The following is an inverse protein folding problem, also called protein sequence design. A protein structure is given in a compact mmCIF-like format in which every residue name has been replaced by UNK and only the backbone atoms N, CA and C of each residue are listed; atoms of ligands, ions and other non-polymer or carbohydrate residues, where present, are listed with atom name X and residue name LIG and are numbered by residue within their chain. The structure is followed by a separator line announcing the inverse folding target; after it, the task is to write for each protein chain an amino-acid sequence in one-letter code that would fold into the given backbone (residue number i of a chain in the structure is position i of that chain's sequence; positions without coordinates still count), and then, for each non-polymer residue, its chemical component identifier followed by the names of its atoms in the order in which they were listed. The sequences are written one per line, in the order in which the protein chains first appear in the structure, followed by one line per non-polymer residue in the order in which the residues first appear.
data_IF_146568638821
#
_entry.id   IF_146568638821
#
_cell.length_a   1.000
_cell.length_b   1.000
_cell.length_c   1.000
_cell.angle_alpha   90.00
_cell.angle_beta   90.00
_cell.angle_gamma   90.00
#
_symmetry.space_group_name_H-M   'P 1'
#
loop_
_entity.id
_entity.type
_entity.pdbx_description
1 polymer ?
#
# COMPACT_ATOMS: atom_id res chain seq x y z
N UNK A 1 -22.40 10.08 13.80
CA UNK A 1 -21.64 8.55 14.03
C UNK A 1 -20.40 8.99 13.96
N UNK A 2 -19.45 8.00 15.02
CA UNK A 2 -18.40 8.36 15.50
C UNK A 2 -18.02 7.93 14.02
N UNK A 3 -16.46 8.08 13.25
CA UNK A 3 -15.80 8.19 12.12
C UNK A 3 -15.25 6.46 11.78
N UNK A 4 -15.17 6.01 13.09
CA UNK A 4 -14.67 4.48 13.11
C UNK A 4 -15.64 3.46 12.68
N UNK A 5 -16.96 3.52 12.16
CA UNK A 5 -17.90 2.62 11.56
C UNK A 5 -17.92 2.63 9.95
N UNK A 6 -16.87 3.29 9.08
CA UNK A 6 -17.18 3.40 7.97
C UNK A 6 -16.59 2.57 6.95
N UNK A 7 -17.07 1.52 5.93
CA UNK A 7 -16.57 0.26 5.58
C UNK A 7 -15.00 0.98 4.98
N UNK A 8 -14.73 -0.19 5.15
CA UNK A 8 -13.17 -0.23 3.98
C UNK A 8 -12.97 -0.80 2.52
N UNK A 9 -12.21 -0.51 1.76
CA UNK A 9 -12.46 -0.87 0.16
C UNK A 9 -10.57 -1.04 -0.17
N UNK A 10 -10.29 -2.71 -0.44
CA UNK A 10 -9.27 -2.86 -1.35
C UNK A 10 -9.09 -2.06 -2.42
N UNK A 11 -8.25 -1.83 -2.57
CA UNK A 11 -8.07 -0.87 -4.47
C UNK A 11 -6.89 -1.34 -4.72
N UNK A 12 -6.92 -1.29 -6.02
CA UNK A 12 -5.63 -1.61 -7.07
C UNK A 12 -5.62 -1.08 -7.75
N UNK A 13 -4.49 -0.43 -8.04
CA UNK A 13 -3.99 0.86 -8.72
C UNK A 13 -2.51 0.55 -9.59
N UNK A 14 -2.00 1.47 -10.71
CA UNK A 14 -1.03 1.58 -11.48
C UNK A 14 -0.25 2.68 -10.42
N UNK A 15 1.09 1.64 -10.29
CA UNK A 15 2.03 2.83 -9.70
C UNK A 15 2.54 3.33 -10.89
N UNK A 16 2.31 4.27 -12.03
CA UNK A 16 2.13 5.50 -13.01
C UNK A 16 3.63 5.89 -13.42
N UNK A 17 3.87 6.21 -12.48
CA UNK A 17 5.23 7.37 -12.30
C UNK A 17 6.60 6.49 -11.99
N UNK A 18 6.58 5.15 -11.89
CA UNK A 18 7.83 4.32 -11.22
C UNK A 18 8.01 4.13 -12.89
N UNK A 19 9.06 3.65 -13.74
CA UNK A 19 9.88 3.40 -15.07
C UNK A 19 10.66 2.46 -14.91
N UNK A 20 11.42 2.12 -13.70
CA UNK A 20 12.53 1.38 -13.70
C UNK A 20 12.03 -0.25 -12.69
N UNK A 21 12.21 -1.19 -13.32
CA UNK A 21 11.92 -2.36 -12.59
C UNK A 21 13.12 -3.64 -12.35
N UNK A 22 13.70 -3.29 -11.13
CA UNK A 22 14.84 -3.69 -10.25
C UNK A 22 14.42 -4.89 -9.69
N UNK A 23 15.42 -6.12 -9.68
CA UNK A 23 14.71 -7.04 -9.00
C UNK A 23 15.11 -6.87 -7.81
N UNK A 24 16.20 -6.60 -7.51
CA UNK A 24 16.70 -5.98 -5.81
C UNK A 24 16.64 -4.57 -5.45
N UNK A 25 16.23 -4.20 -4.27
CA UNK A 25 15.93 -2.40 -3.65
C UNK A 25 16.69 -2.56 -2.34
N UNK A 26 16.61 -1.06 -1.48
CA UNK A 26 16.91 -1.00 -0.52
C UNK A 26 15.68 -0.47 -0.09
N UNK A 27 15.03 -1.03 0.67
CA UNK A 27 13.84 -0.87 1.03
C UNK A 27 13.55 0.48 2.31
N UNK A 28 12.26 0.94 2.66
CA UNK A 28 12.15 2.30 3.04
C UNK A 28 12.63 1.80 4.85
N UNK A 29 12.05 0.59 5.00
CA UNK A 29 12.96 0.68 7.02
C UNK A 29 14.05 -0.85 7.06
N UNK A 30 14.72 -0.35 5.97
CA UNK A 30 15.96 -0.97 6.18
C UNK A 30 16.98 -0.49 5.40
N UNK A 31 18.32 -0.86 5.28
CA UNK A 31 19.72 -0.51 4.83
C UNK A 31 20.55 -1.52 3.71
N UNK A 32 20.17 -2.44 4.01
CA UNK A 32 20.05 -3.83 3.50
C UNK A 32 19.57 -4.26 2.43
N UNK A 33 20.08 -4.35 0.80
CA UNK A 33 19.14 -4.57 -0.20
C UNK A 33 18.53 -6.24 -0.06
N UNK A 34 17.17 -6.43 -0.67
CA UNK A 34 16.15 -7.22 -0.77
C UNK A 34 15.72 -7.03 -2.05
N UNK A 35 15.62 -8.91 -2.71
CA UNK A 35 14.64 -9.26 -3.37
C UNK A 35 13.35 -8.06 -3.52
N UNK A 36 13.12 -8.05 -5.01
CA UNK A 36 11.91 -6.98 -4.42
C UNK A 36 10.28 -7.25 -4.29
N UNK A 37 10.44 -9.19 -4.65
CA UNK A 37 8.89 -9.19 -4.44
C UNK A 37 8.90 -9.67 -2.64
N UNK A 38 10.32 -9.50 -1.79
CA UNK A 38 10.09 -9.63 -0.47
C UNK A 38 9.95 -8.07 0.71
N UNK A 39 9.65 -7.17 -0.54
CA UNK A 39 9.10 -5.68 -0.25
C UNK A 39 7.80 -5.11 -0.79
N UNK A 40 8.04 -3.49 -0.49
CA UNK A 40 6.57 -2.95 -0.85
C UNK A 40 7.03 -1.69 -1.96
N UNK A 41 8.51 -2.10 -2.26
CA UNK A 41 8.45 -1.21 -2.96
C UNK A 41 7.83 -0.83 -4.68
N UNK A 42 7.62 0.36 -5.23
CA UNK A 42 6.70 0.32 -6.33
C UNK A 42 7.34 0.29 -7.36
N UNK A 43 8.61 0.64 -7.43
CA UNK A 43 9.47 0.21 -8.83
C UNK A 43 9.67 -1.70 -8.67
N UNK A 44 8.75 -2.16 -9.89
CA UNK A 44 8.68 -3.87 -9.69
C UNK A 44 8.07 -4.24 -10.70
N UNK A 45 8.14 -5.41 -11.61
CA UNK A 45 7.86 -5.94 -12.92
C UNK A 45 6.12 -5.51 -13.06
N UNK A 46 5.60 -5.92 -12.12
CA UNK A 46 4.32 -5.44 -12.57
C UNK A 46 3.50 -4.35 -11.55
N UNK A 47 3.74 -3.09 -11.61
CA UNK A 47 3.62 -2.11 -11.21
C UNK A 47 2.35 -1.63 -10.78
N UNK A 48 1.76 -2.70 -9.73
CA UNK A 48 0.53 -2.86 -9.37
C UNK A 48 0.48 -2.63 -7.01
N UNK A 49 -0.37 -1.02 -7.66
CA UNK A 49 -0.10 -1.04 -6.14
C UNK A 49 -1.84 -1.76 -5.36
N UNK A 50 -1.44 -1.52 -3.95
CA UNK A 50 -2.95 -2.37 -3.30
C UNK A 50 -2.68 -1.39 -2.27
N UNK A 51 -4.02 -1.01 -1.74
CA UNK A 51 -4.06 -0.16 -0.60
C UNK A 51 -5.51 -0.77 -0.04
N UNK A 52 -5.54 -0.27 1.73
CA UNK A 52 -6.82 -0.46 2.40
C UNK A 52 -7.20 0.57 2.47
N UNK A 53 -8.33 1.30 2.16
CA UNK A 53 -9.04 2.86 2.05
C UNK A 53 -10.42 2.76 3.14
N UNK A 54 -10.38 3.97 4.06
CA UNK A 54 -11.47 3.37 4.48
C UNK A 54 -12.28 4.51 3.58
N UNK A 55 -13.76 4.29 3.03
CA UNK A 55 -14.82 5.11 2.08
C UNK A 55 -15.17 6.12 3.24
N UNK A 56 -15.31 7.21 2.70
CA UNK A 56 -15.91 9.20 2.93
C UNK A 56 -17.16 9.24 2.54
N UNK A 57 -17.39 8.82 1.29
CA UNK A 57 -18.70 8.85 0.58
C UNK A 57 -18.57 8.62 -1.26
N UNK A 58 -19.83 8.43 -1.31
CA UNK A 58 -19.98 7.95 -3.08
C UNK A 58 -21.40 9.21 -2.87
N UNK A 59 -20.83 10.00 -4.19
CA UNK A 59 -21.57 10.97 -4.73
C UNK A 59 -21.65 10.20 -6.45
N UNK A 60 -22.46 9.83 -7.32
CA UNK A 60 -22.31 9.17 -8.48
C UNK A 60 -21.20 8.02 -8.64
N UNK A 61 -20.60 8.29 -9.72
CA UNK A 61 -19.41 7.66 -10.44
C UNK A 61 -18.44 8.22 -9.31
N UNK A 62 -18.14 8.61 -8.00
CA UNK A 62 -16.98 9.62 -7.49
C UNK A 62 -16.97 8.92 -5.94
N UNK A 63 -15.60 8.21 -5.59
CA UNK A 63 -15.75 7.61 -4.11
C UNK A 63 -14.54 8.80 -3.55
N UNK A 64 -14.80 9.01 -2.55
CA UNK A 64 -13.93 10.03 -1.82
C UNK A 64 -13.62 9.02 -0.20
N UNK A 65 -12.36 8.63 -0.43
CA UNK A 65 -12.28 8.05 0.70
C UNK A 65 -10.58 8.54 1.25
N UNK A 66 -10.26 7.83 2.56
CA UNK A 66 -9.00 8.39 3.12
C UNK A 66 -8.00 6.73 3.71
N UNK A 67 -7.12 7.35 3.83
CA UNK A 67 -5.70 6.59 5.02
C UNK A 67 -4.99 5.77 3.46
N UNK A 68 -4.19 6.74 2.67
CA UNK A 68 -3.53 6.74 1.31
C UNK A 68 -2.56 7.34 1.01
N UNK A 69 -1.59 7.41 0.44
CA UNK A 69 -0.35 7.75 -0.06
C UNK A 69 -0.18 7.85 -1.42
N UNK A 70 -1.03 7.25 -2.63
CA UNK A 70 -1.29 7.38 -3.90
C UNK A 70 -0.41 8.80 -4.00
N UNK A 71 -0.26 8.58 -5.18
CA UNK A 71 0.32 10.42 -6.39
C UNK A 71 -1.38 10.85 -7.34
N UNK A 72 -1.34 12.02 -6.81
CA UNK A 72 -2.42 12.64 -7.68
C UNK A 72 -2.45 11.83 -9.46
N UNK A 73 -3.82 11.68 -9.47
CA UNK A 73 -3.72 10.83 -11.20
C UNK A 73 -3.20 9.01 -11.36
N UNK A 74 -2.92 8.87 -9.92
CA UNK A 74 -3.01 7.59 -10.03
C UNK A 74 -3.76 6.44 -10.27
N UNK A 75 -3.98 6.09 -11.29
CA UNK A 75 -5.02 5.08 -12.56
C UNK A 75 -5.14 3.96 -11.06
N UNK A 76 -6.77 3.83 -11.06
CA UNK A 76 -7.30 3.08 -10.25
C UNK A 76 -7.81 1.96 -11.09
N UNK A 77 -6.80 0.67 -10.88
CA UNK A 77 -7.44 -0.84 -11.64
C UNK A 77 -8.94 -1.41 -11.18
N UNK A 78 -9.12 -1.73 -10.21
CA UNK A 78 -9.84 -2.41 -9.50
C UNK A 78 -10.56 -1.75 -8.09
N UNK A 79 -11.54 -2.41 -7.47
CA UNK A 79 -12.03 -1.80 -6.21
C UNK A 79 -13.10 -2.99 -5.75
N UNK A 80 -12.56 -3.42 -4.16
CA UNK A 80 -13.10 -4.65 -4.22
C UNK A 80 -13.51 -4.09 -2.31
N UNK A 81 -14.90 -4.32 -2.12
CA UNK A 81 -15.13 -4.37 -0.28
C UNK A 81 -13.71 -5.34 -0.02
N UNK A 82 -12.73 -4.64 1.39
CA UNK A 82 -12.50 -4.85 2.37
C UNK A 82 -13.22 -6.02 3.20
N UNK A 83 -13.48 -6.85 3.70
CA UNK A 83 -13.94 -7.91 4.25
C UNK A 83 -13.00 -8.96 5.57
N UNK A 84 -12.88 -8.65 6.45
CA UNK A 84 -11.92 -9.31 7.62
C UNK A 84 -12.06 -10.23 7.70
N UNK A 85 -13.01 -11.16 7.63
CA UNK A 85 -13.34 -12.37 7.74
C UNK A 85 -12.36 -13.31 6.54
N UNK A 86 -12.27 -12.78 5.31
CA UNK A 86 -11.39 -13.39 4.08
C UNK A 86 -10.39 -12.66 4.04
N UNK A 87 -10.10 -11.77 4.32
CA UNK A 87 -8.83 -10.49 4.24
C UNK A 87 -7.98 -10.89 5.51
N UNK A 88 -8.18 -10.85 6.71
CA UNK A 88 -6.81 -11.33 7.34
C UNK A 88 -6.43 -12.67 7.38
N UNK A 89 -5.06 -12.49 7.88
CA UNK A 89 -4.49 -13.57 7.93
C UNK A 89 -3.64 -13.63 8.69
N UNK A 90 -3.71 -14.23 9.66
CA UNK A 90 -2.72 -14.64 10.74
C UNK A 90 -1.45 -15.17 10.12
N UNK A 91 -0.33 -14.50 10.49
CA UNK A 91 1.24 -15.24 9.90
C UNK A 91 2.43 -15.62 11.14
N UNK A 92 2.88 -16.34 11.87
CA UNK A 92 3.83 -16.24 12.73
C UNK A 92 5.36 -15.70 12.43
N UNK A 93 5.68 -15.24 10.68
CA UNK A 93 6.72 -15.21 10.37
C UNK A 93 6.56 -13.47 9.24
N UNK A 94 7.02 -12.94 9.33
CA UNK A 94 7.01 -11.73 8.34
C UNK A 94 8.78 -10.95 8.02
N UNK A 95 9.46 -12.24 7.67
CA UNK A 95 11.38 -12.26 7.45
C UNK A 95 11.85 -10.89 7.99
N UNK A 96 12.43 -10.25 7.27
CA UNK A 96 13.22 -8.69 7.94
C UNK A 96 12.30 -8.19 7.93
N UNK A 97 11.06 -7.63 7.93
CA UNK A 97 10.59 -6.74 9.12
C UNK A 97 10.10 -7.01 10.65
N UNK A 98 10.54 -8.42 10.78
CA UNK A 98 10.08 -8.19 12.24
C UNK A 98 10.79 -7.91 13.45
N UNK A 99 12.63 -7.28 12.76
CA UNK A 99 13.56 -6.28 13.38
C UNK A 99 13.12 -4.64 13.17
N UNK A 100 12.64 -4.62 12.04
CA UNK A 100 12.35 -2.88 11.21
C UNK A 100 11.32 -2.56 11.90
N UNK A 101 10.02 -3.45 12.59
CA UNK A 101 8.09 -2.59 12.29
C UNK A 101 8.66 -1.78 13.90
N UNK A 102 9.63 -2.01 14.51
CA UNK A 102 9.66 -1.03 15.62
C UNK A 102 10.05 0.30 14.81
N UNK A 103 10.66 0.40 14.42
CA UNK A 103 11.15 1.73 13.73
C UNK A 103 9.66 2.63 12.85
N UNK A 104 8.91 2.25 13.02
CA UNK A 104 7.62 2.68 11.70
C UNK A 104 6.92 3.91 12.54
N UNK A 105 7.36 4.01 13.96
CA UNK A 105 6.36 5.22 14.83
C UNK A 105 7.16 6.17 14.19
N UNK A 106 7.84 6.07 13.65
CA UNK A 106 8.79 7.57 13.42
C UNK A 106 9.35 7.85 12.02
N UNK A 107 8.84 6.98 11.17
CA UNK A 107 9.69 7.04 9.94
C UNK A 107 8.36 8.03 8.83
N UNK A 108 8.75 8.68 8.50
CA UNK A 108 8.00 9.12 7.02
C UNK A 108 8.50 8.70 5.91
N UNK A 109 7.89 9.09 4.98
CA UNK A 109 7.84 8.85 3.49
C UNK A 109 9.10 9.71 3.41
N UNK A 110 10.00 8.77 2.35
CA UNK A 110 11.02 9.24 1.59
C UNK A 110 10.84 10.65 0.21
N UNK A 111 9.86 10.12 -0.46
CA UNK A 111 9.68 10.09 -2.06
C UNK A 111 9.80 9.29 -2.97
N UNK A 112 10.23 8.06 -2.20
CA UNK A 112 10.34 7.23 -3.16
C UNK A 112 8.93 6.54 -4.21
N UNK A 113 7.95 7.08 -3.85
CA UNK A 113 6.33 6.74 -4.83
C UNK A 113 6.62 7.99 -5.79
N UNK A 114 7.73 9.00 -6.08
CA UNK A 114 7.31 9.80 -7.04
C UNK A 114 8.09 9.32 -7.94
#
# INVERSE_FOLDING_TARGET
MANEDRPRSKLLTRLHLGTDEPLEVVPFLDDTGHGVFATRAPSRPNRIGLSIVRLAGIDGARLSFEGNDMVDGTPVLDIKPYVPAFDVRHTERIGWFAERLGQLRGKLSDGRMR
#
